data_IF_729289587287
#
_entry.id   IF_729289587287
#
_cell.length_a   1.000
_cell.length_b   1.000
_cell.length_c   1.000
_cell.angle_alpha   90.00
_cell.angle_beta   90.00
_cell.angle_gamma   90.00
#
_symmetry.space_group_name_H-M   'P 1'
#
loop_
_entity.id
_entity.type
_entity.pdbx_description
1 polymer ?
#
# COMPACT_ATOMS: atom_id res chain seq x y z
N UNK A 1 15.58 18.49 20.27
CA UNK A 1 16.08 16.82 20.76
C UNK A 1 18.26 17.08 20.67
N UNK A 2 18.51 16.41 21.52
CA UNK A 2 19.44 16.51 21.43
C UNK A 2 20.48 15.43 20.38
N UNK A 3 22.12 16.13 20.57
CA UNK A 3 22.63 15.87 19.52
C UNK A 3 22.61 13.85 19.86
N UNK A 4 23.23 13.61 20.90
CA UNK A 4 22.93 12.20 21.35
C UNK A 4 21.38 11.33 20.66
N UNK A 5 20.27 12.09 20.53
CA UNK A 5 19.20 11.71 19.99
C UNK A 5 19.20 11.44 18.54
N UNK A 6 20.28 12.66 17.61
CA UNK A 6 20.07 12.40 16.44
C UNK A 6 21.16 11.59 15.89
N UNK A 7 21.96 11.06 16.69
CA UNK A 7 23.30 10.00 16.50
C UNK A 7 22.69 8.42 16.83
N UNK A 8 21.52 8.28 17.67
CA UNK A 8 20.86 7.24 17.92
C UNK A 8 19.52 7.02 16.90
N UNK A 9 19.01 8.11 15.77
CA UNK A 9 17.94 8.19 14.91
C UNK A 9 19.02 7.74 13.83
N UNK A 10 20.15 8.47 13.39
CA UNK A 10 21.01 7.77 12.07
C UNK A 10 21.78 6.80 12.80
N UNK A 11 21.88 6.06 13.85
CA UNK A 11 22.42 4.64 13.89
C UNK A 11 21.43 3.29 13.33
N UNK A 12 20.43 3.71 14.22
CA UNK A 12 18.93 3.30 13.52
C UNK A 12 18.75 3.09 12.00
N UNK A 13 19.11 4.53 11.31
CA UNK A 13 18.75 4.22 10.27
C UNK A 13 19.90 3.89 9.20
N UNK A 14 21.11 4.03 9.07
CA UNK A 14 22.35 2.83 8.84
C UNK A 14 22.30 1.41 8.92
N UNK A 15 21.76 0.89 10.72
CA UNK A 15 21.65 -0.15 10.61
C UNK A 15 20.00 -0.48 9.64
N UNK A 16 18.90 0.10 9.47
CA UNK A 16 18.07 -0.25 8.35
C UNK A 16 18.69 -0.49 6.99
N UNK A 17 19.34 0.83 6.85
CA UNK A 17 20.06 0.80 5.45
C UNK A 17 21.22 -0.35 4.65
N UNK A 18 21.58 -1.35 5.90
CA UNK A 18 22.94 -1.99 5.78
C UNK A 18 22.27 -3.60 5.33
N UNK A 19 20.82 -3.91 5.86
CA UNK A 19 20.18 -4.45 5.34
C UNK A 19 19.70 -4.25 4.25
N UNK A 20 19.97 -4.31 2.93
CA UNK A 20 19.64 -3.91 1.41
C UNK A 20 18.55 -3.67 1.78
N UNK A 21 17.81 -2.67 1.81
CA UNK A 21 16.04 -2.65 1.69
C UNK A 21 15.50 -3.08 0.65
N UNK A 22 14.32 -3.91 0.76
CA UNK A 22 13.40 -4.10 -0.56
C UNK A 22 13.67 -2.96 -1.25
N UNK A 23 13.58 -2.85 -2.68
CA UNK A 23 13.65 -1.98 -3.18
C UNK A 23 12.28 -0.76 -2.89
N UNK A 24 11.79 -0.13 -2.40
CA UNK A 24 10.52 0.59 -2.10
C UNK A 24 9.99 0.99 -3.32
N UNK A 25 8.74 0.22 -3.45
CA UNK A 25 7.92 0.32 -4.84
C UNK A 25 6.75 1.48 -4.70
N UNK A 26 7.12 2.44 -5.47
CA UNK A 26 5.89 3.33 -5.16
C UNK A 26 5.31 3.47 -6.69
N UNK A 27 3.67 2.96 -6.25
CA UNK A 27 2.50 3.18 -7.17
C UNK A 27 1.79 3.95 -7.05
N UNK A 28 1.33 4.98 -7.83
CA UNK A 28 -0.12 6.09 -8.00
C UNK A 28 -0.44 5.37 -9.49
N UNK A 29 -1.78 4.52 -9.40
CA UNK A 29 -2.33 4.87 -10.86
C UNK A 29 -3.27 6.34 -10.76
N UNK A 30 -2.82 6.53 -12.21
CA UNK A 30 -3.85 7.86 -12.96
C UNK A 30 -4.82 7.99 -12.74
N UNK A 31 -5.07 9.04 -12.10
CA UNK A 31 -6.92 8.83 -11.14
C UNK A 31 -7.82 9.06 -12.29
N UNK A 32 -7.05 10.17 -13.57
CA UNK A 32 -8.03 10.37 -14.27
C UNK A 32 -8.51 9.72 -15.54
N UNK A 33 -7.51 8.57 -15.50
CA UNK A 33 -7.57 7.14 -16.85
C UNK A 33 -8.15 6.23 -16.33
N UNK A 34 -7.59 5.69 -15.37
CA UNK A 34 -7.36 4.28 -14.80
C UNK A 34 -8.22 3.90 -13.91
N UNK A 35 -8.93 5.02 -12.87
CA UNK A 35 -9.69 5.04 -11.91
C UNK A 35 -11.44 4.97 -12.31
N UNK A 36 -11.96 4.87 -13.51
CA UNK A 36 -13.13 5.38 -13.70
C UNK A 36 -13.99 4.31 -14.39
N UNK A 37 -13.92 2.93 -13.36
CA UNK A 37 -14.86 1.74 -13.95
C UNK A 37 -16.49 2.00 -14.61
N UNK A 38 -16.05 1.10 -15.52
CA UNK A 38 -17.90 1.09 -15.82
C UNK A 38 -18.34 0.16 -15.36
N UNK A 39 -19.68 1.08 -14.53
CA UNK A 39 -20.57 0.43 -13.41
C UNK A 39 -21.54 -0.51 -14.64
N UNK A 40 -21.94 -0.56 -15.39
CA UNK A 40 -23.04 -1.66 -16.25
C UNK A 40 -21.67 -2.65 -15.97
N UNK A 41 -20.67 -2.52 -15.91
CA UNK A 41 -19.69 -3.93 -15.93
C UNK A 41 -19.47 -4.23 -14.44
N UNK A 42 -19.03 -6.18 -14.67
CA UNK A 42 -18.49 -6.62 -13.31
C UNK A 42 -16.66 -5.46 -13.13
N UNK A 43 -16.23 -5.33 -11.96
CA UNK A 43 -15.15 -4.42 -11.54
C UNK A 43 -14.16 -5.18 -10.84
N UNK A 44 -14.29 -7.06 -11.08
CA UNK A 44 -13.04 -7.75 -11.43
C UNK A 44 -12.13 -7.80 -12.17
N UNK A 45 -12.84 -7.45 -13.36
CA UNK A 45 -11.81 -7.70 -15.22
C UNK A 45 -11.07 -6.13 -15.33
N UNK A 46 -11.92 -5.06 -14.67
CA UNK A 46 -11.33 -3.75 -14.70
C UNK A 46 -10.56 -3.79 -14.12
N UNK A 47 -9.97 -4.35 -12.32
CA UNK A 47 -8.78 -4.25 -11.12
C UNK A 47 -8.01 -5.01 -11.56
N UNK A 48 -8.34 -6.15 -12.02
CA UNK A 48 -7.68 -6.79 -12.82
C UNK A 48 -6.66 -6.63 -14.00
N UNK A 49 -7.15 -5.44 -14.76
CA UNK A 49 -6.28 -4.48 -15.84
C UNK A 49 -5.65 -3.26 -15.26
N UNK A 50 -5.79 -2.55 -14.15
CA UNK A 50 -5.50 -1.78 -13.26
C UNK A 50 -4.66 -2.34 -12.57
N UNK A 51 -4.68 -3.92 -11.96
CA UNK A 51 -3.21 -4.19 -11.62
C UNK A 51 -2.19 -4.56 -12.53
N UNK A 52 -2.68 -4.91 -13.96
CA UNK A 52 -1.72 -5.53 -15.12
C UNK A 52 -0.80 -3.93 -15.55
N UNK A 53 -1.47 -3.03 -15.25
CA UNK A 53 -0.76 -1.19 -15.43
C UNK A 53 0.09 -1.25 -14.19
N UNK A 54 0.49 -1.72 -13.45
CA UNK A 54 1.77 -1.88 -12.46
C UNK A 54 3.34 -1.56 -13.43
N UNK A 55 3.73 -0.53 -13.26
CA UNK A 55 4.85 -1.07 -14.49
C UNK A 55 6.01 -2.12 -13.55
N UNK A 56 5.92 -2.24 -12.82
CA UNK A 56 6.22 -3.87 -12.07
C UNK A 56 6.56 -5.25 -12.86
N UNK A 57 7.70 -5.86 -12.16
CA UNK A 57 7.75 -7.23 -13.04
C UNK A 57 7.01 -7.97 -11.43
N UNK A 58 6.89 -9.52 -11.69
CA UNK A 58 6.18 -10.27 -10.51
C UNK A 58 7.31 -10.13 -9.85
N UNK A 59 8.59 -10.85 -10.00
CA UNK A 59 9.83 -10.72 -8.68
C UNK A 59 10.10 -9.13 -8.27
N UNK A 60 9.87 -8.09 -9.32
CA UNK A 60 9.81 -6.67 -8.32
C UNK A 60 8.58 -7.08 -7.06
N UNK A 61 7.58 -7.22 -7.70
CA UNK A 61 5.70 -7.44 -6.19
C UNK A 61 6.11 -8.34 -5.38
N UNK A 62 6.91 -9.35 -5.42
CA UNK A 62 7.66 -10.58 -4.82
C UNK A 62 8.17 -9.90 -3.51
N UNK A 63 9.64 -9.47 -3.77
CA UNK A 63 10.71 -9.23 -3.29
C UNK A 63 10.41 -8.18 -2.61
N UNK A 64 10.09 -7.01 -3.52
CA UNK A 64 10.39 -5.36 -2.79
C UNK A 64 9.35 -4.98 -1.68
N UNK A 65 9.65 -3.95 -0.80
CA UNK A 65 8.07 -3.21 -0.15
C UNK A 65 7.51 -2.34 -0.99
N UNK A 66 6.36 -2.27 -1.43
CA UNK A 66 4.92 -1.82 -2.25
C UNK A 66 4.38 -0.72 -1.13
N UNK A 67 4.35 0.30 -1.55
CA UNK A 67 3.33 1.22 -1.22
C UNK A 67 2.50 1.45 -2.07
N UNK A 68 1.34 1.53 -2.54
CA UNK A 68 0.20 1.82 -2.89
C UNK A 68 -0.99 3.30 -2.75
N UNK A 69 -0.50 4.04 -3.63
CA UNK A 69 -1.79 5.10 -3.35
C UNK A 69 -2.90 4.88 -3.84
N UNK A 70 -3.78 4.22 -3.15
CA UNK A 70 -4.70 3.69 -3.91
C UNK A 70 -6.32 4.60 -4.06
N UNK A 71 -6.55 4.10 -5.08
CA UNK A 71 -7.86 5.01 -5.67
C UNK A 71 -9.04 5.69 -4.68
N UNK A 72 -9.63 6.52 -4.74
CA UNK A 72 -10.46 7.26 -3.54
C UNK A 72 -11.59 6.49 -3.72
N UNK A 73 -12.04 5.82 -4.40
CA UNK A 73 -13.13 5.31 -4.88
C UNK A 73 -12.92 3.73 -3.70
N UNK A 74 -14.11 3.89 -2.88
CA UNK A 74 -13.86 2.86 -2.09
C UNK A 74 -13.86 1.08 -2.72
N UNK A 75 -14.69 1.27 -3.48
CA UNK A 75 -15.14 -0.13 -4.08
C UNK A 75 -14.28 -0.63 -5.26
N UNK A 76 -12.91 0.64 -5.83
CA UNK A 76 -12.26 0.16 -6.79
C UNK A 76 -11.15 -0.15 -5.89
N UNK A 77 -10.89 0.81 -5.12
CA UNK A 77 -9.94 -0.12 -4.03
C UNK A 77 -10.30 -1.10 -3.23
N UNK A 78 -11.03 -1.49 -3.24
CA UNK A 78 -10.67 -2.97 -2.29
C UNK A 78 -11.09 -4.45 -3.23
N UNK A 79 -11.25 -4.12 -4.86
CA UNK A 79 -11.52 -4.37 -5.66
C UNK A 79 -9.66 -4.93 -6.43
N UNK A 80 -9.01 -3.87 -6.13
CA UNK A 80 -8.00 -3.58 -6.34
C UNK A 80 -6.88 -4.42 -5.51
N UNK A 81 -6.86 -3.88 -4.05
CA UNK A 81 -6.61 -4.62 -2.90
C UNK A 81 -6.89 -6.45 -3.18
N UNK A 82 -7.78 -6.83 -3.22
CA UNK A 82 -8.34 -8.07 -3.42
C UNK A 82 -7.18 -8.78 -4.57
N UNK A 83 -7.60 -8.22 -5.61
CA UNK A 83 -6.86 -9.17 -7.48
C UNK A 83 -5.01 -8.42 -6.40
N UNK A 84 -4.59 -7.27 -5.99
CA UNK A 84 -3.19 -7.39 -5.78
C UNK A 84 -2.73 -8.65 -4.64
N UNK A 85 -3.65 -8.70 -3.55
CA UNK A 85 -3.11 -9.63 -2.62
C UNK A 85 -3.30 -11.16 -3.52
N UNK A 86 -4.31 -11.45 -4.00
CA UNK A 86 -4.28 -12.59 -5.05
C UNK A 86 -3.27 -13.00 -5.70
N UNK A 87 -3.01 -12.42 -6.50
CA UNK A 87 -1.67 -12.42 -7.87
C UNK A 87 -0.17 -12.21 -6.92
N UNK A 88 0.02 -11.54 -5.77
CA UNK A 88 1.41 -10.89 -4.82
C UNK A 88 1.18 -12.14 -3.99
N UNK A 89 0.17 -12.77 -3.03
CA UNK A 89 0.12 -13.61 -2.04
C UNK A 89 0.37 -12.80 -0.71
N UNK A 90 0.29 -11.51 -0.84
CA UNK A 90 0.63 -10.25 0.46
C UNK A 90 -0.25 -8.98 0.24
N UNK A 91 -0.64 -8.11 1.37
CA UNK A 91 -0.90 -7.15 0.86
C UNK A 91 -0.08 -6.09 0.95
N UNK A 92 0.21 -5.06 0.07
CA UNK A 92 0.45 -3.79 -0.22
C UNK A 92 0.74 -2.92 1.52
N UNK A 93 1.60 -1.86 1.41
CA UNK A 93 1.24 -0.64 2.53
C UNK A 93 0.49 0.70 1.16
N UNK A 94 -0.27 0.60 2.07
CA UNK A 94 -1.12 2.19 1.81
C UNK A 94 -1.26 3.31 2.12
N UNK A 95 -0.85 4.43 0.68
CA UNK A 95 -1.17 5.92 1.43
C UNK A 95 -2.31 6.13 1.29
N UNK A 96 -2.56 6.24 3.11
CA UNK A 96 -4.35 7.28 3.52
C UNK A 96 -4.28 8.82 3.04
N UNK A 97 -5.06 8.82 2.48
CA UNK A 97 -4.78 10.79 2.19
C UNK A 97 -5.93 11.41 3.13
N UNK A 98 -6.03 12.46 3.24
CA UNK A 98 -6.92 13.67 4.22
C UNK A 98 -6.95 14.82 3.62
N UNK A 99 -8.73 15.27 3.57
CA UNK A 99 -8.81 16.58 3.30
C UNK A 99 -7.75 17.42 4.34
N UNK A 100 -7.66 18.70 3.60
CA UNK A 100 -7.04 20.07 3.53
C UNK A 100 -7.12 21.21 3.66
N UNK A 101 -7.06 21.99 4.01
CA UNK A 101 -8.02 23.43 4.03
C UNK A 101 -7.35 24.02 2.36
N UNK A 102 -6.12 24.10 2.05
CA UNK A 102 -5.53 24.08 0.46
C UNK A 102 -5.43 22.88 -0.34
N UNK A 103 -6.01 22.26 -1.63
CA UNK A 103 -5.62 21.45 -2.24
C UNK A 103 -3.84 21.33 -2.42
N UNK A 104 -3.23 20.23 -2.64
CA UNK A 104 -4.40 18.89 -2.87
C UNK A 104 -4.48 18.25 -1.51
N UNK A 105 -5.51 17.37 -1.19
CA UNK A 105 -5.05 15.84 -0.10
C UNK A 105 -3.37 16.01 0.48
N UNK A 106 -3.70 15.91 1.61
CA UNK A 106 -2.45 15.59 2.43
C UNK A 106 -2.55 14.13 2.74
N UNK A 107 -0.60 13.51 2.87
CA UNK A 107 -0.92 11.96 3.35
C UNK A 107 -1.27 11.91 4.83
N UNK A 108 -1.75 11.22 5.21
CA UNK A 108 -2.23 11.34 6.68
C UNK A 108 -1.43 9.99 7.28
N UNK A 109 -1.51 9.49 6.57
CA UNK A 109 -0.36 7.74 7.33
C UNK A 109 -0.07 7.06 6.28
N UNK A 110 1.19 5.99 6.22
CA UNK A 110 1.12 5.10 5.13
C UNK A 110 0.71 3.99 6.17
N UNK A 111 -0.10 3.41 5.72
CA UNK A 111 -0.58 1.85 6.23
C UNK A 111 -0.38 0.76 5.84
N UNK A 112 0.41 0.09 6.34
CA UNK A 112 0.94 -1.63 6.25
C UNK A 112 -0.21 -2.37 6.39
N UNK A 113 -0.71 -2.44 5.34
CA UNK A 113 -2.47 -3.59 5.32
C UNK A 113 -1.79 -4.88 5.84
N UNK A 114 -0.59 -5.61 5.27
CA UNK A 114 0.06 -7.15 5.96
C UNK A 114 0.34 -7.25 7.06
N UNK A 115 0.85 -6.20 7.50
CA UNK A 115 0.70 -5.92 9.31
C UNK A 115 -0.72 -5.94 9.92
N UNK A 116 -1.45 -5.31 9.32
CA UNK A 116 -2.62 -5.06 10.28
C UNK A 116 -3.48 -6.61 9.83
N UNK A 117 -3.43 -6.81 8.54
CA UNK A 117 -3.88 -8.40 8.37
C UNK A 117 -3.54 -9.49 9.35
N UNK A 118 -1.74 -9.45 9.41
CA UNK A 118 -1.10 -10.14 10.56
C UNK A 118 -1.82 -9.96 12.13
N UNK A 119 -2.13 -8.71 12.33
CA UNK A 119 -1.84 -8.47 13.85
C UNK A 119 -3.99 -8.72 13.85
N UNK A 120 -4.70 -9.12 13.00
CA UNK A 120 -6.03 -9.24 13.38
C UNK A 120 -6.25 -10.63 12.75
N UNK A 121 -4.93 -11.43 12.34
CA UNK A 121 -4.98 -12.88 12.40
C UNK A 121 -4.75 -12.98 14.15
N UNK A 122 -3.63 -12.81 14.75
CA UNK A 122 -3.43 -12.95 15.80
C UNK A 122 -4.62 -13.10 17.40
N UNK A 123 -5.49 -11.65 16.50
CA UNK A 123 -7.00 -11.52 17.55
C UNK A 123 -7.91 -12.19 17.13
N UNK A 124 -7.98 -13.02 16.01
CA UNK A 124 -9.10 -13.94 15.71
C UNK A 124 -9.74 -14.97 16.13
N UNK A 125 -9.21 -14.99 17.61
CA UNK A 125 -9.75 -15.83 18.61
C UNK A 125 -9.36 -15.49 19.73
N UNK A 126 -9.12 -14.23 20.18
CA UNK A 126 -8.75 -13.68 21.55
C UNK A 126 -9.64 -12.94 21.79
N UNK A 127 -11.03 -13.89 22.62
CA UNK A 127 -11.73 -13.12 23.28
C UNK A 127 -13.39 -14.10 22.72
N UNK A 128 -13.29 -15.25 22.26
CA UNK A 128 -14.53 -15.58 22.47
C UNK A 128 -14.78 -17.16 23.36
N UNK A 129 -15.73 -17.45 24.00
CA UNK A 129 -16.05 -18.57 24.36
C UNK A 129 -16.64 -19.72 23.41
#
# INVERSE_FOLDING_TARGET
MTEEQKTQVMDHYQTLAKQTPPALLYFEPDQRVLLHFDKSKPYYPQAALLFDSIPFTREQLENSAVVVAVPSNADIAAFFLAVYHGRVGRFPAIVRRREHDMPPFIVAEIANLETIRQNARQQRYQGQP
#
